data_IF_987105436480
#
_entry.id   IF_987105436480
#
_cell.length_a   1.000
_cell.length_b   1.000
_cell.length_c   1.000
_cell.angle_alpha   90.00
_cell.angle_beta   90.00
_cell.angle_gamma   90.00
#
_symmetry.space_group_name_H-M   'P 1'
#
loop_
_entity.id
_entity.type
_entity.pdbx_description
1 polymer ?
#
# COMPACT_ATOMS: atom_id res chain seq x y z
N UNK A 1 29.97 -22.57 10.97
CA UNK A 1 28.65 -23.27 10.50
C UNK A 1 27.90 -22.74 9.97
N UNK A 2 27.59 -21.91 8.66
CA UNK A 2 26.74 -20.97 8.12
C UNK A 2 26.24 -21.81 7.13
N UNK A 3 24.43 -21.77 7.02
CA UNK A 3 23.52 -22.41 6.23
C UNK A 3 22.53 -21.03 6.00
N UNK A 4 23.15 -20.38 4.91
CA UNK A 4 22.27 -19.32 4.30
C UNK A 4 21.48 -19.48 3.51
N UNK A 5 20.38 -19.35 3.52
CA UNK A 5 19.08 -19.43 2.41
C UNK A 5 18.85 -17.86 1.92
N UNK A 6 19.48 -18.14 0.52
CA UNK A 6 18.69 -16.93 -0.59
C UNK A 6 17.62 -17.66 -0.82
N UNK A 7 16.33 -16.38 -0.59
CA UNK A 7 15.23 -16.54 -1.47
C UNK A 7 15.25 -15.67 -2.25
N UNK A 8 15.42 -15.69 -3.46
CA UNK A 8 15.39 -15.23 -4.50
C UNK A 8 13.91 -14.90 -5.36
N UNK A 9 13.16 -13.81 -4.81
CA UNK A 9 11.64 -13.43 -5.47
C UNK A 9 12.05 -12.49 -6.78
N UNK A 10 12.07 -12.80 -7.49
CA UNK A 10 12.25 -12.42 -8.95
C UNK A 10 10.23 -11.46 -9.44
N UNK A 11 10.09 -10.21 -8.82
CA UNK A 11 9.11 -9.45 -9.26
C UNK A 11 9.48 -8.91 -10.81
N UNK A 12 9.18 -9.38 -11.97
CA UNK A 12 9.10 -8.66 -13.28
C UNK A 12 8.35 -7.30 -13.84
N UNK A 13 9.22 -5.83 -13.97
CA UNK A 13 8.37 -5.02 -14.27
C UNK A 13 7.53 -4.88 -15.55
N UNK A 14 6.97 -3.96 -15.91
CA UNK A 14 6.40 -3.72 -16.61
C UNK A 14 5.62 -4.34 -17.81
N UNK A 15 3.98 -3.39 -18.31
CA UNK A 15 3.72 -2.76 -19.48
C UNK A 15 2.68 -2.80 -19.44
N UNK A 16 1.88 -1.72 -19.93
CA UNK A 16 0.18 -1.33 -20.31
C UNK A 16 -0.40 -2.75 -20.81
N UNK A 17 -2.07 -2.18 -20.22
CA UNK A 17 -2.90 -2.43 -20.94
C UNK A 17 -3.46 -4.12 -20.51
N UNK A 18 -3.63 -4.40 -19.18
CA UNK A 18 -4.96 -5.28 -19.01
C UNK A 18 -6.02 -5.30 -18.21
N UNK A 19 -7.49 -5.09 -19.13
CA UNK A 19 -8.63 -4.98 -18.24
C UNK A 19 -8.49 -6.60 -17.24
N UNK A 20 -8.01 -6.31 -15.99
CA UNK A 20 -8.01 -7.76 -15.23
C UNK A 20 -8.56 -8.62 -15.34
N UNK A 21 -8.57 -9.74 -16.15
CA UNK A 21 -9.27 -11.22 -16.39
C UNK A 21 -8.88 -11.64 -14.22
N UNK A 22 -9.81 -11.61 -13.37
CA UNK A 22 -9.84 -12.06 -12.76
C UNK A 22 -10.22 -13.91 -12.53
N UNK A 23 -9.22 -14.59 -13.05
CA UNK A 23 -9.59 -16.15 -12.93
C UNK A 23 -9.30 -16.42 -11.75
N UNK A 24 -10.15 -16.18 -11.08
CA UNK A 24 -10.40 -17.23 -9.74
C UNK A 24 -11.09 -18.34 -10.41
N UNK A 25 -10.16 -19.68 -10.50
CA UNK A 25 -10.70 -20.88 -10.82
C UNK A 25 -11.16 -21.59 -9.57
N UNK A 26 -12.45 -21.16 -9.51
CA UNK A 26 -13.26 -21.69 -8.44
C UNK A 26 -13.53 -23.29 -9.18
N UNK A 27 -13.47 -24.33 -8.35
CA UNK A 27 -13.55 -25.99 -8.57
C UNK A 27 -14.97 -25.71 -9.41
N UNK A 28 -15.41 -26.58 -10.40
CA UNK A 28 -16.17 -26.60 -11.80
C UNK A 28 -16.65 -27.96 -10.85
N UNK A 29 -17.33 -27.43 -9.74
CA UNK A 29 -18.64 -28.28 -9.74
C UNK A 29 -19.69 -28.29 -10.31
N UNK A 30 -20.19 -29.31 -11.10
CA UNK A 30 -20.85 -29.41 -11.99
C UNK A 30 -22.19 -29.81 -11.20
N UNK A 31 -23.06 -28.42 -11.17
CA UNK A 31 -24.28 -27.93 -10.69
C UNK A 31 -24.91 -27.96 -12.44
N UNK A 32 -26.10 -29.10 -12.11
CA UNK A 32 -26.83 -29.35 -13.34
C UNK A 32 -27.14 -27.95 -14.27
N UNK A 33 -25.95 -28.04 -15.55
CA UNK A 33 -26.55 -26.93 -16.36
C UNK A 33 -27.72 -26.94 -16.82
N UNK A 34 -28.42 -25.59 -16.89
CA UNK A 34 -29.06 -24.93 -17.71
C UNK A 34 -27.72 -24.35 -18.35
N UNK A 35 -27.42 -24.20 -19.98
CA UNK A 35 -27.06 -22.99 -20.31
C UNK A 35 -27.79 -21.94 -20.61
N UNK A 36 -27.57 -20.82 -19.27
CA UNK A 36 -28.18 -19.84 -19.31
C UNK A 36 -27.69 -19.07 -20.83
N UNK A 37 -29.14 -18.53 -21.46
CA UNK A 37 -29.11 -17.75 -22.86
C UNK A 37 -28.36 -16.46 -22.75
N UNK A 38 -27.93 -16.27 -21.49
CA UNK A 38 -27.69 -14.76 -21.89
C UNK A 38 -25.98 -14.87 -20.70
N UNK A 39 -25.13 -14.98 -21.24
CA UNK A 39 -24.27 -14.52 -20.99
C UNK A 39 -23.97 -13.15 -20.35
N UNK A 40 -24.54 -12.36 -20.71
CA UNK A 40 -24.86 -10.89 -20.53
C UNK A 40 -25.05 -10.70 -19.31
N UNK A 41 -26.41 -11.72 -18.66
CA UNK A 41 -27.26 -11.65 -17.37
C UNK A 41 -26.85 -12.03 -16.44
N UNK A 42 -25.91 -13.22 -16.72
CA UNK A 42 -24.89 -13.79 -15.70
C UNK A 42 -23.67 -13.09 -15.71
N UNK A 43 -22.81 -12.19 -16.54
CA UNK A 43 -21.94 -11.06 -15.90
C UNK A 43 -22.85 -9.97 -15.27
N UNK A 44 -23.61 -9.53 -15.48
CA UNK A 44 -24.32 -8.31 -14.93
C UNK A 44 -24.42 -8.94 -13.34
N UNK A 45 -25.30 -9.89 -12.91
CA UNK A 45 -25.53 -10.34 -11.54
C UNK A 45 -24.06 -10.41 -10.94
N UNK A 46 -22.55 -11.45 -11.89
CA UNK A 46 -21.42 -11.42 -11.20
C UNK A 46 -20.84 -10.44 -10.60
N UNK A 47 -21.50 -9.54 -11.63
CA UNK A 47 -20.95 -8.01 -11.04
C UNK A 47 -21.38 -7.36 -9.77
N UNK A 48 -23.01 -7.47 -9.97
CA UNK A 48 -24.14 -6.81 -8.35
C UNK A 48 -22.70 -7.98 -7.25
N UNK A 49 -22.96 -9.15 -7.76
CA UNK A 49 -22.55 -9.75 -6.46
C UNK A 49 -21.44 -9.80 -6.00
N UNK A 50 -19.94 -9.31 -7.07
CA UNK A 50 -18.64 -8.36 -6.77
C UNK A 50 -18.65 -7.88 -5.70
N UNK A 51 -19.54 -6.54 -6.23
CA UNK A 51 -19.68 -5.20 -5.89
C UNK A 51 -20.24 -5.25 -4.54
N UNK A 52 -21.31 -5.93 -4.07
CA UNK A 52 -21.81 -5.65 -3.00
C UNK A 52 -20.89 -6.64 -1.91
N UNK A 53 -20.51 -7.48 -2.55
CA UNK A 53 -18.90 -8.31 -1.36
C UNK A 53 -18.39 -7.48 -0.88
N UNK A 54 -17.52 -6.33 -2.25
CA UNK A 54 -16.48 -5.63 -1.88
C UNK A 54 -17.18 -4.53 -0.65
N UNK A 55 -18.21 -4.05 -1.16
CA UNK A 55 -18.87 -2.75 -0.39
C UNK A 55 -19.11 -3.47 0.95
N UNK A 56 -19.54 -4.66 1.28
CA UNK A 56 -19.75 -5.30 3.04
C UNK A 56 -18.32 -5.74 3.57
N UNK A 57 -17.06 -5.88 2.49
CA UNK A 57 -16.07 -5.73 3.05
C UNK A 57 -15.59 -4.27 3.55
N UNK A 58 -15.56 -3.32 3.26
CA UNK A 58 -15.32 -2.00 3.14
C UNK A 58 -15.79 -1.67 4.47
N UNK A 59 -17.12 -1.78 4.41
CA UNK A 59 -17.96 -2.03 6.05
C UNK A 59 -17.55 -2.39 7.22
N UNK A 60 -17.17 -3.84 7.04
CA UNK A 60 -16.33 -4.47 7.85
C UNK A 60 -15.15 -3.87 8.28
N UNK A 61 -14.53 -3.30 7.36
CA UNK A 61 -13.06 -2.93 7.35
C UNK A 61 -12.84 -1.59 7.94
N UNK A 62 -14.09 -0.77 8.05
CA UNK A 62 -14.55 0.19 8.81
C UNK A 62 -15.03 0.28 10.26
N UNK A 63 -15.52 -0.90 10.65
CA UNK A 63 -16.62 -1.14 11.86
C UNK A 63 -14.70 -1.37 12.99
N UNK A 64 -13.47 -2.14 12.37
CA UNK A 64 -13.14 -2.72 12.96
C UNK A 64 -11.34 -1.59 12.55
N UNK A 65 -11.27 -0.63 12.59
CA UNK A 65 -10.69 0.38 12.54
C UNK A 65 -10.88 1.15 13.50
N UNK A 66 -10.54 2.13 14.22
CA UNK A 66 -10.93 3.28 14.85
C UNK A 66 -10.97 4.49 14.13
N UNK A 67 -12.16 5.38 14.33
CA UNK A 67 -12.56 6.43 13.67
C UNK A 67 -11.19 7.45 13.43
N UNK A 68 -10.00 7.18 14.23
CA UNK A 68 -8.93 8.09 13.69
C UNK A 68 -8.58 8.40 12.28
N UNK A 69 -8.17 9.65 12.19
CA UNK A 69 -7.76 9.98 10.59
C UNK A 69 -6.47 9.69 10.39
N UNK A 70 -6.15 9.81 9.29
CA UNK A 70 -4.72 9.52 9.05
C UNK A 70 -4.20 11.10 9.22
N UNK A 71 -2.58 11.34 9.75
CA UNK A 71 -2.23 12.68 10.22
C UNK A 71 -0.96 12.69 10.08
N UNK A 72 -0.13 13.87 9.48
CA UNK A 72 0.91 13.95 9.38
C UNK A 72 1.71 14.72 10.47
N UNK A 73 1.20 15.47 12.17
CA UNK A 73 1.49 15.89 13.08
C UNK A 73 2.55 15.01 13.83
N UNK A 74 3.27 15.48 14.39
CA UNK A 74 4.21 14.78 15.32
C UNK A 74 3.21 15.16 16.87
N UNK A 75 3.63 13.63 17.77
CA UNK A 75 3.21 13.81 19.22
C UNK A 75 3.51 14.32 20.15
N UNK A 76 2.92 15.35 20.73
CA UNK A 76 3.80 16.17 22.20
C UNK A 76 4.54 15.58 22.98
N UNK A 77 5.81 15.57 23.43
CA UNK A 77 6.66 14.83 24.33
C UNK A 77 7.25 13.56 23.75
N UNK A 78 6.74 12.89 22.35
CA UNK A 78 7.28 11.77 21.65
C UNK A 78 8.29 12.44 20.28
N UNK A 79 10.17 12.16 20.95
CA UNK A 79 10.33 13.20 19.38
C UNK A 79 10.81 12.32 18.54
N UNK A 80 10.47 11.41 18.58
CA UNK A 80 10.61 9.84 17.33
C UNK A 80 9.52 10.32 15.88
N UNK A 81 8.87 10.91 16.98
CA UNK A 81 7.69 11.29 15.69
C UNK A 81 7.47 12.58 15.12
N UNK A 82 8.24 13.51 15.13
CA UNK A 82 9.10 14.43 14.50
C UNK A 82 8.94 14.43 12.96
N UNK A 83 9.38 13.26 12.46
CA UNK A 83 10.09 12.78 10.96
C UNK A 83 8.87 12.26 10.51
N UNK A 84 7.71 11.97 11.07
CA UNK A 84 6.48 11.91 10.71
C UNK A 84 5.49 12.32 9.52
N UNK A 85 5.37 11.68 8.16
CA UNK A 85 4.80 11.96 7.05
C UNK A 85 3.49 11.71 6.81
N UNK A 86 3.29 10.64 7.00
CA UNK A 86 1.94 9.75 7.54
C UNK A 86 1.70 8.71 8.59
N UNK A 87 0.63 8.91 9.21
CA UNK A 87 0.44 7.63 10.32
C UNK A 87 -1.06 7.76 10.13
N UNK A 88 -1.49 6.37 10.53
CA UNK A 88 -3.04 6.05 10.53
C UNK A 88 -3.14 4.69 11.28
N UNK A 89 -4.58 4.10 11.70
CA UNK A 89 -4.55 2.68 11.84
C UNK A 89 -4.20 2.40 10.46
N UNK A 90 -3.68 0.74 10.39
CA UNK A 90 -3.81 -0.17 9.43
C UNK A 90 -3.89 -1.28 9.77
N UNK A 91 -5.03 -2.25 9.14
CA UNK A 91 -4.42 -3.98 9.13
C UNK A 91 -3.59 -3.93 8.19
N UNK A 92 -2.74 -4.90 9.65
CA UNK A 92 -1.62 -5.83 9.20
C UNK A 92 -2.20 -7.55 8.96
N UNK A 93 -1.75 -8.06 7.94
CA UNK A 93 -1.79 -9.73 8.03
C UNK A 93 -0.12 -9.62 8.41
N UNK A 94 -0.21 -10.57 9.23
CA UNK A 94 1.12 -11.27 9.89
C UNK A 94 1.73 -12.17 9.04
N UNK A 95 0.46 -13.46 9.03
CA UNK A 95 1.02 -15.09 8.92
C UNK A 95 -0.82 -15.28 7.74
N UNK A 96 -0.91 -16.55 7.67
CA UNK A 96 -2.28 -17.08 6.72
C UNK A 96 -3.18 -16.92 7.37
N UNK A 97 -2.97 -17.03 8.89
CA UNK A 97 -4.07 -16.84 10.14
C UNK A 97 -4.22 -16.13 11.07
N UNK A 98 -3.45 -15.08 11.43
CA UNK A 98 -3.49 -13.98 11.93
C UNK A 98 -3.49 -12.02 11.26
N UNK A 99 -4.49 -11.39 11.89
CA UNK A 99 -4.85 -10.26 11.09
C UNK A 99 -4.67 -9.17 12.68
N UNK A 100 -3.98 -8.46 12.64
CA UNK A 100 -3.99 -7.44 13.14
C UNK A 100 -4.21 -6.04 13.23
N UNK A 101 -4.84 -5.28 14.09
CA UNK A 101 -4.66 -3.98 13.72
C UNK A 101 -3.77 -3.09 14.45
N UNK A 102 -2.91 -2.19 13.63
CA UNK A 102 -1.97 -1.47 13.95
C UNK A 102 -1.87 -0.42 13.68
N UNK A 103 -1.55 1.40 14.87
CA UNK A 103 -0.92 2.14 14.37
C UNK A 103 0.30 2.39 13.55
N UNK A 104 0.16 2.82 12.39
CA UNK A 104 1.69 2.81 11.75
C UNK A 104 2.10 4.01 11.43
N UNK A 105 3.38 4.56 11.11
CA UNK A 105 3.76 5.92 10.91
C UNK A 105 4.88 5.49 10.08
N UNK A 106 4.70 6.62 8.78
CA UNK A 106 6.11 6.42 8.14
C UNK A 106 6.81 7.67 8.00
N UNK A 107 8.32 7.42 8.76
CA UNK A 107 8.82 8.47 8.53
C UNK A 107 9.56 8.78 7.82
N UNK A 108 10.05 10.12 7.59
CA UNK A 108 11.20 10.56 6.62
C UNK A 108 12.66 10.17 6.79
N UNK A 109 13.60 10.14 5.92
CA UNK A 109 14.52 9.85 5.92
C UNK A 109 15.92 10.05 6.92
N UNK A 110 16.21 9.47 7.65
CA UNK A 110 17.70 9.50 8.11
C UNK A 110 18.54 8.88 8.09
N UNK A 111 19.21 9.61 7.38
CA UNK A 111 20.72 8.97 6.61
C UNK A 111 19.91 8.73 4.99
N UNK A 112 20.49 7.01 4.61
CA UNK A 112 20.14 6.67 3.61
C UNK A 112 18.73 5.43 3.67
N UNK A 113 17.99 5.92 4.47
CA UNK A 113 16.70 4.94 5.10
C UNK A 113 15.60 5.65 5.52
N UNK A 114 14.37 5.67 4.68
CA UNK A 114 13.09 5.76 5.75
C UNK A 114 12.96 4.53 6.31
N UNK A 115 11.70 4.33 6.97
CA UNK A 115 11.08 3.42 7.59
C UNK A 115 9.52 3.67 7.93
N UNK A 116 8.69 2.31 7.79
CA UNK A 116 7.89 2.40 8.32
C UNK A 116 7.59 1.74 10.34
N UNK A 117 7.53 2.02 10.94
CA UNK A 117 7.32 1.76 12.17
C UNK A 117 5.27 1.42 12.43
N UNK A 118 5.60 0.52 13.44
CA UNK A 118 3.84 -0.20 13.51
C UNK A 118 4.25 0.14 14.82
N UNK A 119 3.00 0.50 15.97
CA UNK A 119 2.89 0.09 17.28
C UNK A 119 1.30 -0.07 17.47
N UNK A 120 1.16 -0.62 19.18
CA UNK A 120 -0.05 -0.98 19.48
C UNK A 120 -1.26 0.11 19.36
N UNK A 121 -1.08 1.12 19.47
CA UNK A 121 -2.06 2.75 19.60
C UNK A 121 -1.33 3.58 18.95
N UNK A 122 -2.12 4.70 18.76
CA UNK A 122 -1.14 5.55 18.41
C UNK A 122 -0.53 7.01 19.42
N UNK A 123 -0.50 6.68 20.59
CA UNK A 123 0.79 7.09 21.45
C UNK A 123 1.52 6.32 21.35
N UNK A 124 2.08 5.54 20.26
CA UNK A 124 3.40 5.51 19.73
C UNK A 124 4.30 5.29 20.58
N UNK A 125 4.25 4.65 21.70
CA UNK A 125 4.63 4.30 22.92
C UNK A 125 6.07 3.10 22.62
N UNK A 126 6.01 1.79 22.42
CA UNK A 126 6.78 1.26 21.86
C UNK A 126 6.32 -0.15 20.68
N UNK A 127 7.45 0.08 19.93
CA UNK A 127 7.53 -0.50 18.76
C UNK A 127 7.16 -1.85 18.85
N UNK A 128 6.07 -2.13 17.84
CA UNK A 128 5.71 -3.25 17.57
C UNK A 128 6.65 -3.83 16.08
N UNK A 129 6.85 -3.38 15.32
CA UNK A 129 7.45 -3.67 13.92
C UNK A 129 7.81 -2.45 13.32
N UNK A 130 9.31 -2.91 12.59
CA UNK A 130 9.74 -1.66 11.61
C UNK A 130 9.89 -2.32 9.98
N UNK A 131 9.78 -1.93 9.47
CA UNK A 131 9.47 -1.96 8.26
C UNK A 131 10.79 -0.73 7.58
N UNK A 132 12.18 -1.68 7.14
CA UNK A 132 13.05 -0.49 6.45
C UNK A 132 12.63 -0.28 4.80
N UNK A 133 12.42 1.00 4.31
CA UNK A 133 12.31 1.53 2.94
C UNK A 133 13.65 2.01 2.23
N UNK A 134 13.63 1.19 1.37
CA UNK A 134 15.17 1.48 0.91
C UNK A 134 14.81 1.82 -1.18
N UNK A 135 15.61 1.89 -1.94
CA UNK A 135 15.06 2.35 -3.08
C UNK A 135 14.52 0.55 -3.98
N UNK A 136 15.22 -0.55 -3.31
CA UNK A 136 14.96 -1.53 -3.48
C UNK A 136 13.47 -2.00 -2.90
N UNK A 137 13.39 -1.34 -2.09
CA UNK A 137 11.48 -1.96 -1.04
C UNK A 137 10.59 -1.79 -2.25
N UNK A 138 9.85 -3.06 -2.15
CA UNK A 138 8.43 -3.34 -2.60
C UNK A 138 7.19 -2.39 -2.40
N UNK A 139 6.64 -1.62 -3.25
CA UNK A 139 5.43 -1.13 -2.60
C UNK A 139 4.21 -1.13 -3.76
N UNK A 140 3.62 -1.71 -3.66
CA UNK A 140 2.59 -2.18 -4.72
C UNK A 140 1.12 -2.20 -4.21
N UNK A 141 0.60 -1.84 -5.18
CA UNK A 141 -0.98 -1.79 -5.07
C UNK A 141 -1.82 -3.33 -5.05
N UNK A 142 -2.97 -4.19 -4.09
CA UNK A 142 -3.55 -4.81 -4.02
C UNK A 142 -4.99 -4.50 -5.15
N UNK A 143 -4.98 -5.42 -6.44
CA UNK A 143 -5.73 -4.83 -7.30
C UNK A 143 -7.15 -5.65 -7.21
N UNK A 144 -8.16 -4.72 -7.31
CA UNK A 144 -9.30 -5.22 -6.72
C UNK A 144 -10.42 -4.10 -6.85
N UNK A 145 -11.72 -4.37 -6.82
CA UNK A 145 -12.87 -3.48 -6.87
C UNK A 145 -12.48 -2.61 -5.80
N UNK A 146 -12.70 -1.45 -5.51
CA UNK A 146 -12.69 -0.68 -4.12
C UNK A 146 -11.66 -1.54 -3.09
N UNK A 147 -10.89 -2.12 -3.39
CA UNK A 147 -9.70 -2.35 -2.97
C UNK A 147 -8.93 -1.20 -1.96
N UNK A 148 -8.73 -1.44 -0.56
CA UNK A 148 -7.91 -0.79 -0.06
C UNK A 148 -6.57 -1.55 0.79
N UNK A 149 -5.98 -2.37 0.06
CA UNK A 149 -5.19 -3.58 0.84
C UNK A 149 -4.08 -2.58 -0.49
N UNK A 150 -2.88 -2.48 0.45
CA UNK A 150 -1.37 -2.48 -0.42
C UNK A 150 -0.47 -3.70 0.26
N UNK A 151 1.09 -3.47 -0.37
CA UNK A 151 1.87 -4.72 0.27
C UNK A 151 3.10 -3.59 0.09
N UNK A 152 3.94 -3.26 1.10
CA UNK A 152 5.43 -3.07 1.82
C UNK A 152 6.46 -4.23 2.13
N UNK A 153 7.35 -4.28 1.00
CA UNK A 153 8.42 -5.60 1.69
C UNK A 153 7.85 -7.26 1.78
N UNK A 154 7.03 -7.15 1.33
CA UNK A 154 5.96 -8.21 1.34
C UNK A 154 5.23 -8.56 2.44
N UNK A 155 4.92 -7.30 3.17
CA UNK A 155 3.86 -7.07 4.62
C UNK A 155 2.76 -6.64 4.06
N UNK A 156 1.52 -7.40 4.11
CA UNK A 156 0.29 -7.13 3.46
C UNK A 156 -0.54 -6.07 4.04
N UNK A 157 -0.93 -4.92 4.39
CA UNK A 157 -1.50 -3.56 4.82
C UNK A 157 -3.36 -3.64 4.04
N UNK A 158 -3.62 -3.19 4.85
CA UNK A 158 -5.19 -2.80 4.22
C UNK A 158 -5.42 -0.99 5.54
N UNK A 159 -6.10 -0.37 4.68
CA UNK A 159 -6.39 1.14 4.96
C UNK A 159 -7.93 1.16 5.38
N UNK A 160 -8.91 2.02 5.96
CA UNK A 160 -10.17 2.15 6.07
C UNK A 160 -10.50 2.36 4.83
N UNK A 161 -10.48 3.48 3.99
CA UNK A 161 -10.52 3.60 2.32
C UNK A 161 -9.79 3.39 1.03
N UNK A 162 -10.39 3.29 0.42
CA UNK A 162 -9.24 3.58 -0.95
C UNK A 162 -8.33 4.25 -1.35
N UNK A 163 -9.27 5.60 -0.55
CA UNK A 163 -7.91 6.87 -0.58
C UNK A 163 -7.38 7.21 0.04
N UNK A 164 -7.22 6.48 1.24
CA UNK A 164 -6.38 6.54 2.69
C UNK A 164 -5.16 5.34 1.77
N UNK A 165 -5.54 4.29 1.09
CA UNK A 165 -4.38 3.46 0.36
C UNK A 165 -3.68 4.30 -0.83
N UNK A 166 -4.34 5.20 -1.38
CA UNK A 166 -3.51 6.34 -2.60
C UNK A 166 -2.81 6.97 -1.82
N UNK A 167 -3.52 7.52 -0.51
CA UNK A 167 -2.02 8.48 0.18
C UNK A 167 -1.04 8.06 0.84
N UNK A 168 -1.33 6.72 1.34
CA UNK A 168 0.03 5.80 1.88
C UNK A 168 0.93 5.68 0.30
N UNK A 169 0.55 5.02 -0.53
CA UNK A 169 1.23 4.74 -1.58
C UNK A 169 2.27 5.89 -1.98
N UNK A 170 1.12 6.77 -2.66
CA UNK A 170 2.05 8.07 -2.86
C UNK A 170 2.89 8.96 -1.92
N UNK A 171 2.83 8.59 -0.88
CA UNK A 171 3.73 8.92 0.09
C UNK A 171 5.41 8.01 0.53
N UNK A 172 5.31 6.75 0.26
CA UNK A 172 5.99 5.75 -0.30
C UNK A 172 6.77 5.97 -1.28
N UNK A 173 6.12 6.01 -2.54
CA UNK A 173 6.21 6.50 -3.92
C UNK A 173 7.36 7.80 -3.51
N UNK A 174 7.28 8.68 -3.04
CA UNK A 174 7.43 9.94 -3.00
C UNK A 174 8.66 9.70 -2.16
N UNK A 175 9.04 8.85 -1.20
CA UNK A 175 10.32 8.57 -0.64
C UNK A 175 11.32 8.20 -1.07
N UNK A 176 10.58 6.88 -1.58
CA UNK A 176 11.60 6.19 -2.76
C UNK A 176 12.28 7.45 -3.33
N UNK A 177 11.56 7.87 -4.10
CA UNK A 177 12.54 8.89 -5.10
C UNK A 177 13.20 10.14 -4.42
N UNK A 178 13.01 10.13 -3.14
CA UNK A 178 13.82 11.20 -2.65
C UNK A 178 15.33 10.11 -1.61
N UNK A 179 15.21 8.94 -1.28
CA UNK A 179 16.18 8.09 -1.07
C UNK A 179 17.44 7.71 -2.55
N UNK A 180 16.92 7.80 -3.20
CA UNK A 180 18.04 8.06 -4.68
C UNK A 180 18.77 8.65 -4.15
N UNK A 181 20.01 8.85 -4.10
CA UNK A 181 20.94 9.51 -4.06
C UNK A 181 21.01 9.89 -5.21
N UNK A 182 21.10 11.42 -5.80
CA UNK A 182 21.29 12.35 -6.55
C UNK A 182 22.16 11.87 -8.28
N UNK A 183 21.22 10.43 -8.86
CA UNK A 183 22.38 10.13 -9.86
C UNK A 183 21.98 11.40 -10.72
N UNK A 184 21.28 12.52 -10.86
CA UNK A 184 21.25 13.27 -11.53
C UNK A 184 21.52 14.63 -10.98
N UNK A 185 22.42 15.61 -11.17
CA UNK A 185 22.25 16.82 -10.89
C UNK A 185 21.31 17.49 -11.30
N UNK A 186 20.27 18.43 -10.50
CA UNK A 186 19.35 18.85 -10.91
C UNK A 186 19.97 20.52 -11.04
N UNK A 187 20.81 20.30 -11.73
CA UNK A 187 21.80 21.65 -12.77
C UNK A 187 21.61 21.76 -14.74
N UNK A 188 20.94 22.29 -15.08
CA UNK A 188 21.30 22.61 -16.14
C UNK A 188 20.01 22.87 -17.07
N UNK A 189 18.06 23.33 -16.89
CA UNK A 189 17.29 23.19 -17.43
C UNK A 189 16.85 24.47 -17.21
N UNK A 190 17.57 25.92 -17.15
CA UNK A 190 17.02 27.13 -17.01
C UNK A 190 18.17 27.77 -17.76
N UNK A 191 17.77 28.15 -19.35
CA UNK A 191 19.08 28.64 -19.79
C UNK A 191 18.64 30.12 -19.10
N UNK A 192 20.13 30.99 -19.05
CA UNK A 192 20.11 32.67 -18.76
C UNK A 192 19.32 33.42 -19.45
N UNK A 193 18.46 33.74 -19.07
CA UNK A 193 17.67 34.97 -19.99
C UNK A 193 18.56 35.85 -20.23
N UNK A 194 18.66 35.86 -21.54
CA UNK A 194 19.17 36.95 -22.49
C UNK A 194 18.69 38.43 -21.59
N UNK A 195 19.52 39.39 -21.30
CA UNK A 195 18.87 40.81 -20.90
C UNK A 195 19.91 41.36 -22.13
N UNK A 196 18.96 41.80 -22.90
CA UNK A 196 18.84 42.82 -23.56
C UNK A 196 18.86 44.11 -23.19
N UNK A 197 19.88 44.70 -23.19
CA UNK A 197 20.23 45.66 -23.27
C UNK A 197 20.60 46.72 -24.72
N UNK A 198 19.97 46.93 -24.97
CA UNK A 198 20.21 48.37 -25.98
C UNK A 198 19.19 49.23 -26.23
#
# INVERSE_FOLDING_TARGET
>A
MHSSARARSLCPASSVGWVGQWSMALPSRRLTGKRSMDEKEAEEERSAWVLGLSHTILLITDSLLPTASLTCDPLPGVPKTRRRLLAGYLIHRDDNTTISVLYCELQATQGNSARIVSYENELCERPVMDILITDTTVCCDVVGINCSCFVVDGHHFATQSPSERKLWLRALNNLKAQTLPHRYPRAHLWPPGDTGAE
#
